data_IF_866120154030
#
_entry.id   IF_866120154030
#
_cell.length_a   1.000
_cell.length_b   1.000
_cell.length_c   1.000
_cell.angle_alpha   90.00
_cell.angle_beta   90.00
_cell.angle_gamma   90.00
#
_symmetry.space_group_name_H-M   'P 1'
#
loop_
_entity.id
_entity.type
_entity.pdbx_description
1 polymer ?
#
# COMPACT_ATOMS: atom_id res chain seq x y z
N UNK A 1 0.42 1.30 -10.12
CA UNK A 1 0.49 1.39 -8.68
C UNK A 1 -0.13 2.09 -7.98
N UNK A 2 0.16 3.37 -7.81
CA UNK A 2 -1.02 3.98 -6.98
C UNK A 2 -2.56 4.07 -7.06
N UNK A 3 -3.34 3.93 -8.23
CA UNK A 3 -4.46 3.87 -8.55
C UNK A 3 -4.57 2.71 -7.77
N UNK A 4 -4.41 1.16 -7.86
CA UNK A 4 -4.81 -0.17 -7.59
C UNK A 4 -5.09 0.17 -6.06
N UNK A 5 -3.75 0.90 -5.39
CA UNK A 5 -4.01 0.89 -3.95
C UNK A 5 -4.89 2.48 -3.39
N UNK A 6 -4.98 2.92 -3.94
CA UNK A 6 -6.16 3.70 -3.34
C UNK A 6 -7.60 3.23 -3.77
N UNK A 7 -7.98 2.39 -4.76
CA UNK A 7 -8.56 1.85 -5.02
C UNK A 7 -9.01 0.73 -3.61
N UNK A 8 -8.11 -0.52 -3.80
CA UNK A 8 -8.26 -1.27 -2.34
C UNK A 8 -8.57 -0.55 -0.75
N UNK A 9 -7.93 0.89 -1.28
CA UNK A 9 -8.02 1.32 0.38
C UNK A 9 -9.50 1.67 0.17
N UNK A 10 -10.28 2.43 -0.39
CA UNK A 10 -11.40 2.53 -0.97
C UNK A 10 -12.30 1.66 -0.42
N UNK A 11 -11.88 0.96 -1.36
CA UNK A 11 -13.03 -0.53 -1.24
C UNK A 11 -13.27 -1.15 0.29
N UNK A 12 -11.96 -1.03 0.74
CA UNK A 12 -11.49 -1.51 2.27
C UNK A 12 -12.44 -0.40 3.75
N UNK A 13 -12.74 0.45 3.04
CA UNK A 13 -12.73 1.81 3.78
C UNK A 13 -12.15 2.35 4.78
N UNK A 14 -10.60 2.04 4.37
CA UNK A 14 -9.45 2.11 4.84
C UNK A 14 -8.64 3.34 4.62
N UNK A 15 -8.17 4.28 5.49
CA UNK A 15 -7.22 5.50 5.08
C UNK A 15 -6.04 5.07 4.72
N UNK A 16 -5.06 6.09 3.76
CA UNK A 16 -4.17 6.03 3.88
C UNK A 16 -3.23 5.80 5.35
N UNK A 17 -3.64 6.57 6.02
CA UNK A 17 -3.29 7.37 7.67
C UNK A 17 -3.49 5.87 8.22
N UNK A 18 -4.56 5.42 8.64
CA UNK A 18 -4.93 3.93 9.22
C UNK A 18 -4.03 2.89 8.38
N UNK A 19 -3.72 2.93 7.07
CA UNK A 19 -2.10 1.86 6.62
C UNK A 19 -0.97 2.29 6.99
N UNK A 20 -0.51 3.96 7.24
CA UNK A 20 0.42 4.02 8.04
C UNK A 20 0.90 3.77 9.30
N UNK A 21 -0.13 3.58 10.24
CA UNK A 21 -0.21 3.24 11.37
C UNK A 21 -0.75 1.70 11.50
N UNK A 22 -1.09 0.59 10.88
CA UNK A 22 -0.59 -0.62 10.31
C UNK A 22 0.26 -1.21 10.26
N UNK A 23 1.20 -0.74 9.29
CA UNK A 23 2.19 -0.93 8.65
C UNK A 23 3.38 -0.30 9.33
N UNK A 24 3.23 0.76 10.03
CA UNK A 24 4.64 1.53 10.27
C UNK A 24 5.39 2.16 9.32
N UNK A 25 4.59 2.25 8.14
CA UNK A 25 5.43 3.02 6.98
C UNK A 25 4.37 4.31 6.70
N UNK A 26 5.65 5.17 6.66
CA UNK A 26 5.14 6.89 7.07
C UNK A 26 4.34 6.44 5.69
N UNK A 27 3.40 7.66 6.51
CA UNK A 27 2.46 8.20 5.22
C UNK A 27 3.29 8.75 3.52
N UNK A 28 3.68 9.80 3.99
CA UNK A 28 4.21 10.03 2.60
C UNK A 28 5.15 8.91 1.72
N UNK A 29 5.74 7.65 2.33
CA UNK A 29 5.90 6.96 2.01
C UNK A 29 5.02 6.12 0.62
N UNK A 30 3.86 5.90 1.34
CA UNK A 30 2.89 5.28 1.06
C UNK A 30 2.74 6.44 -0.25
N UNK A 31 2.10 7.49 0.46
CA UNK A 31 1.63 8.38 -1.19
C UNK A 31 2.83 8.49 -2.05
N UNK A 32 3.71 8.33 -1.73
CA UNK A 32 4.81 8.16 -3.38
C UNK A 32 4.91 6.43 -3.86
N UNK A 33 4.39 5.55 -3.12
CA UNK A 33 4.76 4.02 -3.41
C UNK A 33 4.51 3.34 -5.34
N UNK A 34 3.58 4.75 -6.22
CA UNK A 34 4.23 4.41 -7.14
C UNK A 34 4.98 5.50 -8.00
N UNK A 35 5.67 6.10 -7.26
CA UNK A 35 7.12 7.30 -7.57
C UNK A 35 8.12 6.35 -7.44
N UNK A 36 8.63 5.81 -6.21
CA UNK A 36 9.75 5.72 -5.61
C UNK A 36 9.76 3.90 -5.30
N UNK A 37 10.59 3.23 -5.84
CA UNK A 37 10.99 2.12 -5.25
C UNK A 37 11.10 1.52 -3.93
N UNK A 38 9.87 0.74 -3.44
CA UNK A 38 9.44 0.30 -2.13
C UNK A 38 10.53 -0.93 -2.05
N UNK A 39 11.45 -0.97 -0.46
CA UNK A 39 11.63 -2.19 -0.08
C UNK A 39 10.75 -3.41 -0.15
N UNK A 40 11.17 -4.67 -1.53
CA UNK A 40 9.65 -5.75 -0.66
C UNK A 40 9.30 -5.86 0.40
N UNK A 41 10.05 -5.50 1.38
CA UNK A 41 9.55 -5.99 3.01
C UNK A 41 8.89 -4.75 3.25
N UNK A 42 8.70 -3.51 2.59
CA UNK A 42 7.63 -2.74 3.23
C UNK A 42 6.04 -2.74 1.95
N UNK A 43 6.64 -3.79 0.82
CA UNK A 43 5.39 -4.11 0.37
C UNK A 43 4.95 -5.00 0.78
N UNK A 44 5.39 -5.90 0.89
CA UNK A 44 4.50 -7.21 2.09
C UNK A 44 3.80 -6.36 2.93
N UNK A 45 4.54 -5.50 4.21
CA UNK A 45 4.03 -5.45 5.11
C UNK A 45 2.14 -4.56 4.05
N UNK A 46 2.20 -3.42 3.67
CA UNK A 46 1.23 -3.12 2.86
C UNK A 46 -0.16 -4.23 2.27
N UNK A 47 0.45 -5.15 1.77
CA UNK A 47 -0.02 -6.22 1.32
C UNK A 47 -0.63 -7.11 2.31
N UNK A 48 -0.12 -7.53 3.64
CA UNK A 48 -0.87 -8.05 4.52
C UNK A 48 -1.48 -7.15 5.47
N UNK A 49 -0.95 -5.71 5.57
CA UNK A 49 -2.15 -5.15 6.40
C UNK A 49 -4.02 -4.87 5.37
N UNK A 50 -3.56 -4.59 4.30
CA UNK A 50 -4.50 -4.59 3.26
C UNK A 50 -4.86 -6.31 2.88
N UNK A 51 -4.07 -7.39 3.71
CA UNK A 51 -5.06 -8.76 3.43
C UNK A 51 -5.23 -8.82 1.66
N UNK A 52 -4.21 -9.04 0.95
CA UNK A 52 -4.50 -8.22 -0.62
C UNK A 52 -3.02 -9.12 -1.32
N UNK A 53 -2.89 -10.26 -2.12
CA UNK A 53 -1.86 -11.02 -2.76
C UNK A 53 -1.09 -9.22 -3.01
N UNK A 54 0.42 -9.74 -2.98
CA UNK A 54 1.64 -8.49 -3.61
C UNK A 54 1.20 -8.63 -5.04
N UNK A 55 0.67 -9.74 -6.02
CA UNK A 55 0.59 -9.70 -7.11
C UNK A 55 -0.24 -8.97 -7.87
N UNK A 56 -1.02 -8.28 -7.20
CA UNK A 56 -2.06 -7.30 -7.50
C UNK A 56 -1.00 -5.78 -7.56
N UNK A 57 -0.28 -5.94 -7.14
CA UNK A 57 0.73 -4.71 -7.32
C UNK A 57 2.01 -4.30 -8.40
N UNK A 58 2.00 -5.95 -8.63
CA UNK A 58 2.93 -6.30 -9.84
C UNK A 58 2.51 -6.18 -11.24
N UNK A 59 1.09 -6.17 -11.31
CA UNK A 59 0.36 -5.88 -12.49
C UNK A 59 0.44 -4.51 -12.66
N UNK A 60 1.00 -4.18 -13.16
CA UNK A 60 0.83 -2.90 -14.30
C UNK A 60 3.03 -2.60 -14.82
#
# INVERSE_FOLDING_TARGET
MKKTLSKLLIDRGMTVTELSEKTGISYNTLMNIGKRDISFSKMVKIADALDVSLDKFRKE
#
